data_IF_659424430992
#
_entry.id   IF_659424430992
#
_cell.length_a   1.000
_cell.length_b   1.000
_cell.length_c   1.000
_cell.angle_alpha   90.00
_cell.angle_beta   90.00
_cell.angle_gamma   90.00
#
_symmetry.space_group_name_H-M   'P 1'
#
loop_
_entity.id
_entity.type
_entity.pdbx_description
1 polymer ?
#
# COMPACT_ATOMS: atom_id res chain seq x y z
N UNK A 1 -78.34 -11.05 -45.07
CA UNK A 1 -77.26 -10.56 -43.95
C UNK A 1 -76.12 -10.69 -43.32
N UNK A 2 -74.95 -11.75 -43.61
CA UNK A 2 -74.78 -12.78 -42.45
C UNK A 2 -73.21 -11.76 -41.72
N UNK A 3 -73.81 -10.65 -40.41
CA UNK A 3 -72.70 -10.19 -39.99
C UNK A 3 -71.53 -11.39 -39.16
N UNK A 4 -70.01 -11.15 -39.62
CA UNK A 4 -69.07 -12.27 -39.05
C UNK A 4 -68.17 -11.40 -38.47
N UNK A 5 -68.45 -11.98 -37.15
CA UNK A 5 -67.46 -11.18 -35.95
C UNK A 5 -65.99 -11.86 -36.11
N UNK A 6 -65.00 -10.83 -35.98
CA UNK A 6 -63.37 -11.12 -35.91
C UNK A 6 -63.44 -11.30 -34.15
N UNK A 7 -63.03 -12.16 -34.00
CA UNK A 7 -62.12 -12.24 -32.55
C UNK A 7 -60.82 -12.08 -32.61
N UNK A 8 -60.27 -11.19 -32.21
CA UNK A 8 -58.62 -10.59 -31.90
C UNK A 8 -58.48 -11.66 -30.55
N UNK A 9 -57.07 -13.11 -31.02
CA UNK A 9 -56.79 -13.80 -29.55
C UNK A 9 -55.67 -12.75 -29.47
N UNK A 10 -56.13 -11.82 -28.77
CA UNK A 10 -54.21 -11.11 -28.06
C UNK A 10 -53.06 -12.40 -27.51
N UNK A 11 -51.87 -12.70 -28.20
CA UNK A 11 -51.05 -13.54 -27.79
C UNK A 11 -50.30 -12.59 -26.40
N UNK A 12 -50.60 -12.55 -25.31
CA UNK A 12 -49.56 -11.70 -24.49
C UNK A 12 -48.24 -13.03 -24.13
N UNK A 13 -47.14 -12.69 -24.97
CA UNK A 13 -46.15 -13.34 -24.30
C UNK A 13 -45.44 -12.93 -23.39
N UNK A 14 -45.53 -13.57 -22.27
CA UNK A 14 -44.53 -13.36 -21.20
C UNK A 14 -43.48 -13.56 -21.21
N UNK A 15 -42.38 -12.64 -21.55
CA UNK A 15 -40.98 -12.90 -21.93
C UNK A 15 -40.62 -13.05 -20.18
N UNK A 16 -40.29 -14.41 -19.54
CA UNK A 16 -39.72 -14.61 -18.38
C UNK A 16 -38.26 -14.13 -18.49
N UNK A 17 -37.96 -13.02 -18.49
CA UNK A 17 -36.49 -12.91 -18.01
C UNK A 17 -35.49 -13.64 -16.79
N UNK A 18 -35.47 -14.57 -17.23
CA UNK A 18 -34.18 -15.72 -16.66
C UNK A 18 -32.98 -14.46 -16.01
N UNK A 19 -33.01 -14.16 -14.77
CA UNK A 19 -31.51 -13.72 -14.77
C UNK A 19 -30.67 -14.82 -14.59
N UNK A 20 -29.84 -14.97 -15.35
CA UNK A 20 -28.13 -15.41 -15.96
C UNK A 20 -28.18 -15.20 -14.28
N UNK A 21 -27.93 -16.46 -13.34
CA UNK A 21 -26.96 -16.36 -12.22
C UNK A 21 -25.30 -16.73 -13.31
N UNK A 22 -25.24 -15.57 -13.11
CA UNK A 22 -23.48 -15.45 -13.59
C UNK A 22 -23.16 -15.74 -12.58
N UNK A 23 -22.62 -17.13 -12.59
CA UNK A 23 -21.37 -17.67 -11.91
C UNK A 23 -19.80 -16.15 -11.94
N UNK A 24 -19.65 -15.88 -10.92
CA UNK A 24 -18.45 -14.69 -10.25
C UNK A 24 -17.43 -16.40 -10.89
N UNK A 25 -16.68 -15.60 -11.82
CA UNK A 25 -15.16 -15.88 -12.54
C UNK A 25 -14.35 -16.10 -10.96
N UNK A 26 -13.73 -17.57 -10.45
CA UNK A 26 -13.19 -17.31 -9.80
C UNK A 26 -11.62 -16.92 -9.14
N UNK A 27 -11.25 -15.80 -8.33
CA UNK A 27 -9.97 -15.49 -7.75
C UNK A 27 -9.20 -16.50 -8.26
N UNK A 28 -7.97 -15.99 -9.39
CA UNK A 28 -6.96 -16.51 -9.49
C UNK A 28 -6.14 -15.95 -8.23
N UNK A 29 -5.16 -16.64 -7.50
CA UNK A 29 -4.20 -16.26 -6.65
C UNK A 29 -2.85 -16.50 -7.57
N UNK A 30 -2.36 -14.86 -6.82
CA UNK A 30 -1.38 -15.01 -6.76
C UNK A 30 0.37 -16.05 -6.08
N UNK A 31 1.18 -15.36 -6.30
CA UNK A 31 2.14 -16.19 -5.67
C UNK A 31 2.91 -15.32 -4.59
N UNK A 32 2.92 -15.89 -3.34
CA UNK A 32 3.47 -15.52 -2.14
C UNK A 32 4.83 -16.01 -2.19
N UNK A 33 5.96 -15.63 -1.87
CA UNK A 33 7.38 -16.05 -1.08
C UNK A 33 7.62 -15.64 -0.12
N UNK A 34 8.93 -16.29 0.15
CA UNK A 34 9.89 -15.74 1.36
C UNK A 34 11.08 -15.51 0.76
N UNK A 35 11.65 -14.24 0.85
CA UNK A 35 13.14 -14.16 0.86
C UNK A 35 14.15 -13.64 2.20
N UNK A 36 15.29 -13.46 1.66
CA UNK A 36 16.15 -12.96 2.85
C UNK A 36 17.23 -12.01 1.87
N UNK A 37 17.98 -10.96 2.47
CA UNK A 37 18.91 -10.68 2.17
C UNK A 37 20.33 -10.80 3.80
N UNK A 38 21.46 -11.29 2.99
CA UNK A 38 22.70 -10.51 4.42
C UNK A 38 23.12 -9.58 4.31
N UNK A 39 22.63 -8.91 5.40
CA UNK A 39 22.84 -7.48 5.77
C UNK A 39 23.92 -7.33 6.04
N UNK A 40 24.65 -6.41 4.99
CA UNK A 40 26.39 -5.61 5.81
C UNK A 40 25.99 -4.46 6.86
N UNK A 41 24.50 -3.92 6.31
CA UNK A 41 24.19 -2.98 7.83
C UNK A 41 23.71 -3.15 8.49
N UNK A 42 22.96 -4.32 8.40
CA UNK A 42 22.05 -5.07 9.67
C UNK A 42 22.68 -5.89 10.63
N UNK A 43 23.57 -6.06 9.68
CA UNK A 43 24.53 -7.15 10.57
C UNK A 43 23.86 -8.43 10.82
N UNK A 44 22.61 -8.67 10.05
CA UNK A 44 22.26 -10.34 10.59
C UNK A 44 21.27 -10.33 9.43
N UNK A 45 21.10 -11.66 8.76
CA UNK A 45 20.04 -11.68 7.69
C UNK A 45 18.87 -11.15 7.68
N UNK A 46 18.50 -10.49 7.10
CA UNK A 46 16.81 -9.21 6.91
C UNK A 46 16.05 -10.22 5.73
N UNK A 47 15.09 -10.28 6.77
CA UNK A 47 13.61 -10.97 5.92
C UNK A 47 12.68 -10.10 5.25
N UNK A 48 12.07 -10.69 3.84
CA UNK A 48 11.17 -10.21 3.44
C UNK A 48 10.62 -11.04 2.65
N UNK A 49 8.96 -10.39 2.66
CA UNK A 49 7.89 -11.77 2.01
C UNK A 49 7.85 -10.63 0.39
N UNK A 50 7.43 -11.43 -0.58
CA UNK A 50 7.03 -10.66 -1.61
C UNK A 50 5.56 -11.42 -2.08
N UNK A 51 4.60 -10.50 -3.04
CA UNK A 51 3.91 -11.38 -3.54
C UNK A 51 3.87 -10.85 -4.79
N UNK A 52 3.68 -11.81 -5.93
CA UNK A 52 3.55 -11.39 -7.41
C UNK A 52 2.40 -12.19 -7.98
N UNK A 53 2.03 -10.69 -9.26
CA UNK A 53 0.36 -11.18 -9.39
C UNK A 53 0.05 -12.17 -9.70
N UNK A 54 -1.05 -12.72 -10.06
CA UNK A 54 -1.33 -13.79 -11.03
C UNK A 54 -1.25 -13.66 -12.55
N UNK A 55 -0.67 -14.61 -13.42
CA UNK A 55 0.25 -14.24 -14.70
C UNK A 55 1.30 -13.79 -14.37
N UNK A 56 2.09 -13.58 -13.39
CA UNK A 56 3.65 -12.56 -13.29
C UNK A 56 4.75 -13.50 -14.62
N UNK A 57 5.22 -12.44 -14.92
CA UNK A 57 6.47 -12.96 -16.00
C UNK A 57 7.47 -12.83 -16.18
N UNK A 58 7.94 -13.62 -15.60
CA UNK A 58 10.01 -13.21 -15.51
C UNK A 58 10.66 -12.00 -16.94
N UNK A 59 10.10 -11.93 -17.62
CA UNK A 59 10.09 -11.70 -19.29
C UNK A 59 9.54 -10.25 -18.96
N UNK A 60 8.73 -9.78 -18.14
CA UNK A 60 8.32 -8.53 -18.32
C UNK A 60 8.68 -7.43 -17.11
N UNK A 61 8.74 -6.11 -16.76
CA UNK A 61 8.29 -5.17 -15.55
C UNK A 61 7.18 -4.83 -14.76
N UNK A 62 7.83 -4.84 -13.67
CA UNK A 62 6.33 -4.40 -13.24
C UNK A 62 6.45 -2.74 -11.78
N UNK A 63 5.86 -2.30 -11.79
CA UNK A 63 5.81 -1.26 -10.58
C UNK A 63 5.61 -2.01 -9.26
N UNK A 64 6.31 -1.45 -8.33
CA UNK A 64 6.22 -2.09 -6.84
C UNK A 64 5.89 -1.02 -5.61
N UNK A 65 5.17 -1.84 -5.05
CA UNK A 65 4.64 -1.15 -3.38
C UNK A 65 5.55 -1.75 -2.71
N UNK A 66 6.30 -1.02 -1.70
CA UNK A 66 6.61 -1.11 -0.49
C UNK A 66 5.80 -1.48 0.32
N UNK A 67 5.33 -2.43 1.07
CA UNK A 67 4.48 -2.38 2.26
C UNK A 67 4.87 -2.60 3.89
N UNK A 68 4.89 -1.61 4.43
CA UNK A 68 5.77 -1.63 5.72
C UNK A 68 4.84 -1.96 6.88
N UNK A 69 5.49 -2.90 7.79
CA UNK A 69 4.33 -3.13 8.94
C UNK A 69 4.87 -1.74 10.43
N UNK A 70 3.79 -2.37 11.31
CA UNK A 70 4.03 -2.14 12.45
C UNK A 70 4.76 -2.31 13.62
N UNK A 71 4.99 -1.55 14.49
CA UNK A 71 6.00 -1.97 15.50
C UNK A 71 5.77 -3.44 16.36
N UNK A 72 6.64 -4.10 16.42
CA UNK A 72 6.05 -5.70 16.68
C UNK A 72 5.62 -6.60 15.87
N UNK A 73 5.36 -6.15 14.65
CA UNK A 73 5.06 -7.31 13.29
C UNK A 73 6.40 -7.58 12.28
N UNK A 74 6.31 -7.73 11.67
CA UNK A 74 7.73 -8.40 10.76
C UNK A 74 6.76 -8.40 9.41
N UNK A 75 7.72 -9.60 8.80
CA UNK A 75 7.38 -9.58 7.07
C UNK A 75 6.33 -10.43 7.00
N UNK A 76 5.91 -11.06 7.74
CA UNK A 76 4.87 -12.33 7.20
C UNK A 76 3.10 -11.39 7.73
N UNK A 77 3.28 -10.25 8.34
CA UNK A 77 2.19 -9.70 9.37
C UNK A 77 1.06 -9.02 8.28
N UNK A 78 1.64 -8.84 7.67
CA UNK A 78 0.72 -7.98 6.25
C UNK A 78 -0.32 -9.13 5.96
N UNK A 79 0.25 -10.50 5.60
CA UNK A 79 -0.49 -11.15 4.81
C UNK A 79 -1.27 -12.23 6.07
N UNK A 80 -0.62 -12.52 7.32
CA UNK A 80 -1.18 -13.42 8.21
C UNK A 80 -1.92 -12.63 9.06
N UNK A 81 -1.92 -11.94 9.52
CA UNK A 81 -3.10 -10.53 9.85
C UNK A 81 -4.12 -9.95 9.35
N UNK A 82 -3.19 -9.40 8.30
CA UNK A 82 -4.09 -8.67 7.20
C UNK A 82 -4.88 -9.26 5.88
N UNK A 83 -4.13 -10.14 5.57
CA UNK A 83 -4.50 -11.17 3.98
C UNK A 83 -4.24 -9.92 2.83
N UNK A 84 -2.99 -9.69 3.18
CA UNK A 84 -2.31 -8.73 1.82
C UNK A 84 -2.78 -9.14 0.48
N UNK A 85 -1.99 -10.83 0.62
CA UNK A 85 -2.20 -11.60 -0.66
C UNK A 85 -3.51 -11.72 -1.23
N UNK A 86 -4.75 -12.00 -0.37
CA UNK A 86 -6.08 -12.32 -1.13
C UNK A 86 -6.73 -11.00 -1.55
N UNK A 87 -6.23 -9.64 -0.61
CA UNK A 87 -6.68 -7.81 -1.31
C UNK A 87 -6.21 -7.84 -2.34
N UNK A 88 -4.82 -7.97 -2.96
CA UNK A 88 -4.08 -7.97 -3.72
C UNK A 88 -5.08 -8.63 -4.84
N UNK A 89 -5.37 -10.30 -4.49
CA UNK A 89 -5.33 -11.21 -5.72
C UNK A 89 -6.81 -10.28 -6.18
N UNK A 90 -7.94 -9.95 -5.19
CA UNK A 90 -8.98 -9.34 -6.00
C UNK A 90 -9.19 -8.23 -6.13
N UNK A 91 -7.94 -7.54 -6.07
CA UNK A 91 -7.61 -6.36 -6.49
C UNK A 91 -7.63 -6.58 -8.22
N UNK A 92 -6.73 -7.35 -8.34
CA UNK A 92 -6.29 -7.76 -9.91
C UNK A 92 -7.24 -8.56 -10.47
N UNK A 93 -8.01 -9.00 -9.51
CA UNK A 93 -9.32 -10.05 -10.47
C UNK A 93 -10.22 -8.67 -11.05
N UNK A 94 -10.42 -7.63 -10.24
CA UNK A 94 -11.44 -6.66 -10.35
C UNK A 94 -10.54 -5.67 -11.78
N UNK A 95 -10.28 -6.55 -12.24
CA UNK A 95 -8.65 -5.00 -13.30
C UNK A 95 -8.03 -4.41 -12.78
N UNK A 96 -7.36 -4.08 -11.69
CA UNK A 96 -6.04 -3.60 -11.21
C UNK A 96 -4.89 -3.67 -11.88
N UNK A 97 -3.90 -3.19 -11.36
CA UNK A 97 -3.02 -2.71 -12.38
C UNK A 97 -2.31 -3.79 -11.66
N UNK A 98 -1.34 -4.33 -12.15
CA UNK A 98 -0.42 -5.49 -12.07
C UNK A 98 1.24 -5.01 -11.42
N UNK A 99 1.26 -5.08 -10.12
CA UNK A 99 2.59 -4.93 -9.51
C UNK A 99 3.22 -5.99 -8.56
N UNK A 100 4.65 -6.01 -8.04
CA UNK A 100 4.89 -6.64 -7.57
C UNK A 100 4.74 -5.81 -5.87
N UNK A 101 4.14 -6.61 -4.50
CA UNK A 101 4.65 -5.93 -3.61
C UNK A 101 5.34 -6.64 -2.68
N UNK A 102 6.37 -5.56 -1.71
CA UNK A 102 7.65 -5.91 -1.46
C UNK A 102 7.08 -6.13 0.19
N UNK A 103 7.36 -7.23 1.21
CA UNK A 103 7.07 -6.35 2.54
C UNK A 103 8.37 -7.02 3.67
N UNK A 104 8.74 -5.86 3.39
CA UNK A 104 10.28 -6.18 4.71
C UNK A 104 10.40 -6.34 6.05
N UNK A 105 11.01 -7.15 6.62
CA UNK A 105 10.81 -6.78 7.91
C UNK A 105 11.58 -5.64 8.13
N UNK A 106 11.50 -4.99 9.65
CA UNK A 106 11.79 -3.64 9.61
C UNK A 106 12.40 -3.78 11.51
N UNK A 107 11.96 -4.85 12.01
CA UNK A 107 12.37 -4.87 13.42
C UNK A 107 11.13 -3.80 14.09
N UNK A 108 12.34 -3.02 15.02
CA UNK A 108 11.87 -2.00 16.07
C UNK A 108 12.23 -0.50 15.40
N UNK A 109 13.16 -0.19 13.97
CA UNK A 109 13.99 0.62 13.77
C UNK A 109 12.92 1.77 13.10
N UNK A 110 11.96 1.95 13.17
CA UNK A 110 11.09 2.70 12.55
C UNK A 110 11.40 3.48 10.98
N UNK A 111 11.87 2.48 10.46
CA UNK A 111 12.39 2.58 9.05
C UNK A 111 13.33 4.04 8.65
N UNK A 112 13.86 4.46 9.68
CA UNK A 112 14.59 5.53 9.66
C UNK A 112 16.15 5.18 9.77
N UNK A 113 16.69 6.13 8.92
CA UNK A 113 18.27 6.28 9.33
C UNK A 113 19.52 5.11 10.13
N UNK A 114 20.50 5.73 9.67
CA UNK A 114 21.37 5.09 10.63
C UNK A 114 21.69 5.55 12.10
N UNK A 115 20.12 4.92 12.63
CA UNK A 115 19.88 5.28 13.81
C UNK A 115 20.39 3.99 14.81
N UNK A 116 21.65 4.29 15.35
CA UNK A 116 22.63 3.28 16.29
C UNK A 116 21.79 3.35 17.49
N UNK A 117 21.37 2.10 18.22
CA UNK A 117 21.33 2.61 19.00
C UNK A 117 22.90 2.47 20.14
N UNK A 118 22.79 2.50 21.07
CA UNK A 118 24.38 2.52 21.81
C UNK A 118 25.40 1.76 21.43
N UNK A 119 25.08 0.27 20.80
CA UNK A 119 26.33 -0.47 20.12
C UNK A 119 26.13 -0.23 19.20
N UNK A 120 25.87 0.58 18.20
CA UNK A 120 26.12 0.99 16.67
C UNK A 120 26.08 -0.24 15.82
N UNK A 121 24.96 -0.66 15.73
CA UNK A 121 24.46 -2.03 14.87
C UNK A 121 22.98 -1.92 13.93
N UNK A 122 22.69 -0.72 13.79
CA UNK A 122 21.34 -1.34 12.92
C UNK A 122 21.25 0.32 11.60
N UNK A 123 21.72 -0.20 10.87
CA UNK A 123 21.43 0.90 9.76
C UNK A 123 20.58 0.68 8.49
N UNK A 124 19.14 0.46 9.24
CA UNK A 124 18.20 0.33 8.22
C UNK A 124 17.64 0.86 6.94
N UNK A 125 17.91 2.20 7.14
CA UNK A 125 17.82 3.02 5.79
C UNK A 125 18.86 2.24 4.57
N UNK A 126 20.48 2.68 5.44
CA UNK A 126 20.94 2.37 4.11
C UNK A 126 20.56 0.88 3.89
N UNK A 127 20.16 -0.12 4.52
CA UNK A 127 19.94 -1.67 4.34
C UNK A 127 19.01 -1.71 3.05
N UNK A 128 17.38 -0.93 3.30
CA UNK A 128 16.78 -0.97 2.79
C UNK A 128 16.65 0.00 1.65
N UNK A 129 17.77 1.23 1.39
CA UNK A 129 18.22 1.55 0.10
C UNK A 129 18.99 1.21 -1.04
N UNK A 130 20.03 0.57 -0.09
CA UNK A 130 21.55 -0.05 -0.78
C UNK A 130 21.59 -1.34 -1.13
N UNK A 131 20.71 -2.63 -0.22
CA UNK A 131 21.08 -3.96 -0.09
C UNK A 131 19.70 -4.39 -1.09
N UNK A 132 18.35 -4.46 0.34
CA UNK A 132 17.06 -4.94 -0.51
C UNK A 132 16.62 -4.59 -1.19
N UNK A 133 16.01 -3.17 -2.23
CA UNK A 133 15.70 -2.31 -3.00
C UNK A 133 16.39 -2.94 -3.97
N UNK A 134 17.79 -2.49 -4.55
CA UNK A 134 18.62 -3.22 -5.75
C UNK A 134 18.20 -4.76 -5.75
N UNK A 135 18.56 -5.50 -4.88
CA UNK A 135 18.24 -7.22 -4.92
C UNK A 135 17.03 -7.50 -5.45
N UNK A 136 15.73 -6.65 -4.83
CA UNK A 136 14.38 -6.84 -5.36
C UNK A 136 14.33 -6.53 -6.14
N UNK A 137 14.52 -5.39 -6.73
CA UNK A 137 13.94 -5.05 -7.84
C UNK A 137 14.89 -5.63 -9.32
N UNK A 138 15.86 -5.78 -9.03
CA UNK A 138 16.71 -7.27 -10.03
C UNK A 138 15.78 -8.56 -9.71
N UNK A 139 15.80 -8.91 -9.18
CA UNK A 139 15.03 -9.89 -8.87
C UNK A 139 13.43 -10.64 -9.49
N UNK A 140 13.12 -9.16 -9.10
CA UNK A 140 11.47 -9.50 -9.49
C UNK A 140 11.09 -8.26 -10.67
N UNK A 141 11.90 -7.69 -11.70
CA UNK A 141 12.14 -6.74 -12.60
C UNK A 141 11.08 -5.17 -12.37
N UNK A 142 11.94 -4.60 -11.15
CA UNK A 142 11.03 -3.40 -11.17
C UNK A 142 11.45 -2.64 -12.71
N UNK A 143 9.89 -1.70 -13.22
CA UNK A 143 9.92 -0.86 -14.14
C UNK A 143 10.60 0.69 -13.68
N UNK A 144 11.31 0.61 -12.78
CA UNK A 144 11.13 1.71 -12.30
C UNK A 144 10.13 2.79 -11.08
N UNK A 145 8.93 2.35 -11.55
CA UNK A 145 8.21 3.18 -10.39
C UNK A 145 7.70 2.51 -9.23
N UNK A 146 7.96 3.32 -8.44
CA UNK A 146 7.85 3.03 -6.84
C UNK A 146 6.70 4.05 -6.23
N UNK A 147 6.05 2.88 -5.22
CA UNK A 147 5.63 3.39 -3.98
C UNK A 147 5.90 3.08 -2.96
N UNK A 148 5.33 3.44 -1.73
CA UNK A 148 5.46 3.11 -0.12
C UNK A 148 4.26 3.45 0.31
N UNK A 149 3.82 2.50 1.25
CA UNK A 149 2.45 2.50 1.52
C UNK A 149 2.65 1.79 3.24
N UNK A 150 2.25 1.93 4.11
CA UNK A 150 2.30 1.08 5.91
C UNK A 150 1.10 2.06 6.67
N UNK A 151 1.71 0.86 8.15
CA UNK A 151 1.08 1.40 9.09
C UNK A 151 1.63 1.36 10.20
N UNK A 152 1.32 2.36 11.22
CA UNK A 152 1.98 2.72 12.72
C UNK A 152 2.98 3.29 12.25
N UNK A 153 3.77 2.71 13.11
CA UNK A 153 5.13 2.61 12.55
C UNK A 153 6.00 2.74 11.09
N UNK A 154 5.24 1.55 10.37
CA UNK A 154 5.37 1.40 9.00
C UNK A 154 4.80 2.79 8.09
N UNK A 155 4.14 3.39 8.66
CA UNK A 155 2.92 4.41 8.64
C UNK A 155 4.16 5.43 8.57
N UNK A 156 4.93 5.76 9.45
CA UNK A 156 5.72 6.95 10.02
C UNK A 156 7.26 6.71 9.10
N UNK A 157 7.37 5.23 8.37
CA UNK A 157 8.47 4.83 7.45
C UNK A 157 7.97 5.81 6.00
N UNK A 158 6.87 5.50 5.72
CA UNK A 158 5.73 5.97 4.20
C UNK A 158 6.30 7.43 4.10
N UNK A 159 5.65 8.11 5.40
CA UNK A 159 6.18 9.64 5.39
C UNK A 159 7.26 10.14 5.38
N UNK A 160 8.56 9.49 5.59
CA UNK A 160 10.09 9.58 5.93
C UNK A 160 10.53 9.61 5.00
N UNK A 161 10.30 7.97 4.25
CA UNK A 161 10.73 7.47 2.07
C UNK A 161 10.26 8.77 1.63
N UNK A 162 8.94 9.15 1.92
CA UNK A 162 8.18 10.14 0.70
C UNK A 162 8.87 11.43 0.70
N UNK A 163 9.03 11.81 2.15
CA UNK A 163 9.91 13.28 2.40
C UNK A 163 11.25 13.19 1.74
N UNK A 164 12.23 12.09 2.40
CA UNK A 164 13.22 12.45 2.12
C UNK A 164 13.97 11.98 1.08
N UNK A 165 13.25 10.92 0.44
CA UNK A 165 13.56 10.38 -1.24
C UNK A 165 12.59 11.11 -2.00
N UNK A 166 11.97 12.25 -2.48
CA UNK A 166 10.51 12.09 -2.84
C UNK A 166 10.84 12.19 -4.15
N UNK A 167 11.88 11.60 -4.66
CA UNK A 167 11.80 11.24 -6.50
C UNK A 167 12.45 9.61 -6.51
N UNK A 168 12.12 8.89 -5.23
CA UNK A 168 12.54 7.62 -5.81
C UNK A 168 10.89 6.95 -5.54
N UNK A 169 9.79 7.65 -4.65
CA UNK A 169 8.32 7.27 -4.56
C UNK A 169 7.33 8.12 -5.46
N UNK A 170 6.66 7.53 -6.18
CA UNK A 170 5.07 8.00 -7.00
C UNK A 170 4.35 8.24 -6.24
N UNK A 171 3.76 7.81 -4.28
CA UNK A 171 3.18 7.89 -4.04
C UNK A 171 3.14 7.31 -2.48
N UNK A 172 2.88 7.85 -1.49
CA UNK A 172 2.80 7.69 -0.19
C UNK A 172 1.69 7.10 0.42
N UNK A 173 1.07 5.91 0.67
CA UNK A 173 -0.05 5.96 1.40
C UNK A 173 0.27 5.63 3.35
N UNK A 174 -0.33 6.39 3.76
CA UNK A 174 0.16 5.92 5.74
C UNK A 174 -0.49 5.70 6.42
N UNK A 175 -1.10 4.68 6.87
CA UNK A 175 -2.02 4.05 7.41
C UNK A 175 -1.83 4.51 9.12
N UNK A 176 -2.58 4.91 10.02
CA UNK A 176 -2.30 5.38 11.38
C UNK A 176 -0.92 5.56 11.72
N UNK A 177 -0.52 6.21 10.88
CA UNK A 177 1.15 6.96 11.01
C UNK A 177 1.60 7.31 12.48
N UNK A 178 2.32 6.77 13.22
CA UNK A 178 3.47 7.40 14.01
C UNK A 178 3.97 8.88 13.14
N UNK A 179 3.79 10.07 13.95
CA UNK A 179 4.11 11.56 13.51
C UNK A 179 5.39 11.76 13.99
N UNK A 180 6.30 12.93 13.50
CA UNK A 180 7.34 13.82 14.34
C UNK A 180 7.17 14.50 13.14
N UNK A 181 6.28 16.00 12.84
CA UNK A 181 6.42 17.03 12.56
C UNK A 181 7.23 17.86 12.54
N UNK A 182 8.24 18.15 13.22
CA UNK A 182 9.86 18.78 13.43
C UNK A 182 10.30 18.07 12.52
N UNK A 183 10.31 16.87 12.66
CA UNK A 183 11.46 15.64 11.67
C UNK A 183 10.97 16.22 10.25
N UNK A 184 9.72 16.21 10.00
CA UNK A 184 9.22 15.92 8.89
C UNK A 184 9.24 17.46 8.15
N UNK A 185 9.29 18.22 8.93
CA UNK A 185 9.37 19.98 8.36
C UNK A 185 11.12 20.27 8.66
N UNK A 186 12.01 19.53 8.93
CA UNK A 186 13.06 19.80 8.39
C UNK A 186 13.24 19.22 6.92
N UNK A 187 13.05 18.01 6.95
CA UNK A 187 12.87 16.95 6.14
C UNK A 187 12.67 17.80 4.54
N UNK A 188 11.16 18.67 4.87
CA UNK A 188 10.62 19.28 3.36
C UNK A 188 11.52 20.48 3.47
N UNK A 189 12.23 20.98 4.15
CA UNK A 189 12.70 22.75 4.15
C UNK A 189 14.20 22.26 3.44
N UNK A 190 14.53 21.13 3.40
CA UNK A 190 16.03 20.99 2.14
C UNK A 190 15.48 20.64 1.07
N UNK A 191 13.91 20.46 0.62
CA UNK A 191 13.86 20.77 -0.48
C UNK A 191 13.23 21.99 -1.30
N UNK A 192 13.78 23.17 -1.83
CA UNK A 192 13.49 24.03 -2.58
C UNK A 192 12.10 24.16 -3.52
N UNK A 193 12.24 22.99 -3.81
CA UNK A 193 11.30 22.68 -5.03
C UNK A 193 10.27 21.91 -4.46
N UNK A 194 8.60 22.33 -4.06
CA UNK A 194 8.10 21.34 -3.52
C UNK A 194 6.96 20.81 -3.70
N UNK A 195 7.30 20.72 -5.58
CA UNK A 195 6.79 19.65 -6.50
C UNK A 195 7.67 18.52 -6.75
N UNK A 196 8.45 17.90 -6.20
CA UNK A 196 9.47 16.93 -6.01
C UNK A 196 8.63 15.84 -5.38
N UNK A 197 7.63 16.49 -4.16
CA UNK A 197 7.09 15.34 -3.63
C UNK A 197 5.96 14.64 -4.00
N UNK A 198 6.03 13.47 -3.85
CA UNK A 198 4.74 12.46 -4.14
C UNK A 198 3.95 12.75 -3.66
N UNK A 199 2.57 12.49 -4.15
CA UNK A 199 1.34 12.82 -3.73
C UNK A 199 1.24 11.92 -2.41
N UNK A 200 0.67 12.30 -0.90
CA UNK A 200 0.35 11.09 0.06
C UNK A 200 -0.77 11.33 0.47
N UNK A 201 -1.38 10.36 0.98
CA UNK A 201 -2.35 9.94 1.58
C UNK A 201 -2.39 9.73 3.04
N UNK A 202 -2.55 10.21 3.69
CA UNK A 202 -2.39 10.11 5.53
C UNK A 202 -4.67 9.28 5.72
N UNK A 203 -4.18 8.13 6.68
CA UNK A 203 -5.62 7.95 7.07
C UNK A 203 -5.47 7.63 8.25
N UNK A 204 -6.51 7.88 9.16
CA UNK A 204 -6.36 7.28 10.77
C UNK A 204 -8.13 6.85 11.34
N UNK A 205 -7.98 6.07 11.61
CA UNK A 205 -9.19 5.37 12.59
C UNK A 205 -9.99 6.49 13.83
N UNK A 206 -11.13 6.92 13.58
CA UNK A 206 -11.87 7.21 14.83
C UNK A 206 -12.42 7.23 15.96
N UNK A 207 -11.57 5.62 16.37
CA UNK A 207 -11.25 5.10 17.28
C UNK A 207 -9.86 4.81 17.66
N UNK A 208 -8.46 5.45 16.95
CA UNK A 208 -7.34 5.04 17.41
C UNK A 208 -7.28 5.22 18.63
N UNK A 209 -6.83 4.26 19.71
CA UNK A 209 -6.36 4.01 20.99
C UNK A 209 -4.56 4.80 21.24
N UNK A 210 -3.94 4.69 20.10
CA UNK A 210 -2.23 4.69 19.86
C UNK A 210 -2.09 5.40 19.83
N UNK A 211 -2.63 5.93 18.22
CA UNK A 211 -1.99 7.36 17.84
C UNK A 211 -3.13 8.34 17.83
N UNK A 212 -2.89 9.52 18.32
CA UNK A 212 -3.97 10.48 18.78
C UNK A 212 -4.64 10.75 17.47
N UNK A 213 -5.76 10.94 16.74
CA UNK A 213 -5.70 11.16 15.46
C UNK A 213 -5.48 12.87 15.09
N UNK A 214 -5.44 13.89 16.85
CA UNK A 214 -5.23 15.31 15.70
C UNK A 214 -3.39 15.32 15.72
N UNK A 215 -2.71 14.54 16.39
CA UNK A 215 -1.55 14.86 16.03
C UNK A 215 -1.04 14.21 14.23
N UNK A 216 -1.81 13.00 13.70
CA UNK A 216 -2.03 12.91 12.59
C UNK A 216 -2.47 13.82 11.96
N UNK A 217 -3.95 14.20 11.88
CA UNK A 217 -4.17 15.57 11.43
C UNK A 217 -3.60 17.06 11.32
N UNK A 218 -2.87 17.15 12.55
CA UNK A 218 -1.83 18.24 12.22
C UNK A 218 -0.79 18.41 11.37
N UNK A 219 0.02 16.89 11.69
CA UNK A 219 1.02 16.55 10.40
C UNK A 219 0.64 16.34 9.23
N UNK A 220 -1.39 15.75 8.37
CA UNK A 220 -1.05 16.30 7.94
C UNK A 220 -1.62 17.77 6.87
N UNK A 221 -1.94 18.52 8.11
CA UNK A 221 -2.09 20.08 7.71
C UNK A 221 -0.36 20.69 7.14
N UNK A 222 0.31 20.32 8.48
CA UNK A 222 1.98 20.61 8.36
C UNK A 222 2.21 20.71 6.68
N UNK A 223 2.32 19.70 6.07
CA UNK A 223 2.35 19.16 4.97
C UNK A 223 1.71 19.68 3.58
N UNK A 224 0.25 20.29 3.59
CA UNK A 224 -0.51 21.45 2.47
C UNK A 224 0.24 22.20 2.96
N UNK A 225 0.17 22.97 3.73
CA UNK A 225 1.13 24.22 4.91
C UNK A 225 2.08 24.62 3.70
N UNK A 226 3.08 23.35 3.83
CA UNK A 226 4.34 23.67 3.15
C UNK A 226 4.08 23.16 1.31
N UNK A 227 2.63 23.35 1.26
CA UNK A 227 2.86 22.96 -0.19
C UNK A 227 2.54 21.53 -1.02
N UNK A 228 2.68 21.01 -0.26
CA UNK A 228 3.08 19.11 -0.59
C UNK A 228 1.15 18.77 -1.30
N UNK A 229 0.94 17.93 -1.72
CA UNK A 229 0.13 17.19 -1.92
C UNK A 229 -0.90 16.23 -1.19
N UNK A 230 -1.21 16.64 -0.02
CA UNK A 230 -1.43 15.39 0.97
C UNK A 230 -3.12 15.34 1.17
N UNK A 231 -3.60 14.27 1.06
CA UNK A 231 -4.70 14.05 1.37
C UNK A 231 -4.99 13.22 2.98
N UNK A 232 -5.60 13.76 3.79
CA UNK A 232 -6.08 13.23 5.17
C UNK A 232 -7.55 12.52 5.04
N UNK A 233 -7.64 11.25 5.67
CA UNK A 233 -8.86 10.57 5.61
C UNK A 233 -8.82 10.08 6.86
N UNK A 234 -10.52 10.40 7.25
CA UNK A 234 -10.73 10.12 8.80
C UNK A 234 -11.96 8.77 8.40
N UNK A 235 -11.49 7.59 9.25
CA UNK A 235 -13.43 6.92 9.11
C UNK A 235 -13.58 5.92 10.20
N UNK A 236 -14.61 5.11 10.52
CA UNK A 236 -14.57 4.22 11.57
C UNK A 236 -13.49 3.46 11.85
N UNK A 237 -12.83 2.78 13.03
CA UNK A 237 -11.89 1.96 13.38
C UNK A 237 -10.86 2.42 13.72
N UNK A 238 -9.96 1.50 14.60
CA UNK A 238 -9.39 1.48 15.44
C UNK A 238 -7.98 1.54 15.21
N UNK A 239 -6.80 1.25 16.07
CA UNK A 239 -5.56 0.99 15.84
C UNK A 239 -5.33 -0.57 15.63
N UNK A 240 -5.66 -1.12 14.52
CA UNK A 240 -6.05 -2.47 14.49
C UNK A 240 -5.84 -3.34 12.88
N UNK A 241 -6.15 -4.81 12.87
CA UNK A 241 -5.80 -5.22 11.76
C UNK A 241 -7.47 -5.15 11.79
N UNK A 242 -8.38 -4.52 11.95
CA UNK A 242 -9.46 -4.76 11.44
C UNK A 242 -9.68 -3.45 10.46
N UNK A 243 -9.20 -2.41 11.01
CA UNK A 243 -8.86 -1.27 10.27
C UNK A 243 -7.25 -1.09 8.93
N UNK A 244 -6.72 -1.77 8.75
CA UNK A 244 -5.18 -1.62 8.18
C UNK A 244 -5.89 -2.18 6.28
N UNK A 245 -6.49 -3.39 6.49
CA UNK A 245 -7.06 -4.24 5.10
C UNK A 245 -7.57 -3.58 4.62
N UNK A 246 -8.42 -2.62 5.10
CA UNK A 246 -9.50 -2.08 4.19
C UNK A 246 -8.51 -0.54 3.72
N UNK A 247 -7.73 -0.12 4.06
CA UNK A 247 -6.81 1.34 4.24
C UNK A 247 -5.68 0.64 2.70
N UNK A 248 -5.57 -0.60 2.51
CA UNK A 248 -4.84 -1.63 1.88
C UNK A 248 -5.76 -1.75 0.40
N UNK A 249 -6.75 -1.94 0.42
CA UNK A 249 -7.08 -2.10 -0.56
C UNK A 249 -7.52 -0.47 -1.50
N UNK A 250 -7.66 0.42 -0.55
CA UNK A 250 -7.73 1.87 -0.98
C UNK A 250 -6.30 2.14 -1.92
N UNK A 251 -5.37 2.12 -0.61
CA UNK A 251 -3.97 1.89 -1.07
C UNK A 251 -3.57 1.38 -2.37
N UNK A 252 -3.95 0.24 -2.77
CA UNK A 252 -3.51 -0.07 -4.26
C UNK A 252 -4.80 0.32 -5.20
N UNK A 253 -5.33 0.70 -5.05
CA UNK A 253 -6.91 1.69 -6.40
C UNK A 253 -5.36 2.98 -6.15
N UNK A 254 -5.27 3.63 -4.96
CA UNK A 254 -4.73 5.14 -5.04
C UNK A 254 -3.24 5.04 -5.72
N UNK A 255 -2.44 4.19 -5.67
CA UNK A 255 -0.67 3.91 -6.08
C UNK A 255 -0.92 3.80 -7.79
N UNK A 256 -1.55 3.00 -7.97
CA UNK A 256 -2.01 2.15 -9.81
C UNK A 256 -2.40 3.69 -10.09
N UNK A 257 -2.69 4.75 -10.37
CA UNK A 257 -2.80 5.85 -10.74
C UNK A 257 -1.77 6.44 -11.35
N UNK A 258 -0.96 6.41 -10.50
CA UNK A 258 0.84 6.68 -10.49
C UNK A 258 1.72 6.00 -11.09
N UNK A 259 1.18 4.88 -11.65
CA UNK A 259 2.36 3.27 -12.00
C UNK A 259 2.11 3.52 -14.10
#
# INVERSE_FOLDING_TARGET
MRKILYALLALAAISACKKQDQEEEPILPGTYQSGAVNSEYMKTPMKYTVWLPVGYDASKSYPFLYLLHGMGDDEMSWNSKGGAAKIADRYIHNGGTPMVIIMPDAKVTFYIGDYLPENGEFAYESYFHKELMPKVEAEYHCNGKRAVAGLSMGGYGTLYYALKYPTKFKYGYAMSPATDPDGFKALIDEQPDKKVFPPITMESGLKDGTIPIADVKNCANLLKENGLNCEYIERSGGHDWGFWPVCLEKALVKVSQYF
#
